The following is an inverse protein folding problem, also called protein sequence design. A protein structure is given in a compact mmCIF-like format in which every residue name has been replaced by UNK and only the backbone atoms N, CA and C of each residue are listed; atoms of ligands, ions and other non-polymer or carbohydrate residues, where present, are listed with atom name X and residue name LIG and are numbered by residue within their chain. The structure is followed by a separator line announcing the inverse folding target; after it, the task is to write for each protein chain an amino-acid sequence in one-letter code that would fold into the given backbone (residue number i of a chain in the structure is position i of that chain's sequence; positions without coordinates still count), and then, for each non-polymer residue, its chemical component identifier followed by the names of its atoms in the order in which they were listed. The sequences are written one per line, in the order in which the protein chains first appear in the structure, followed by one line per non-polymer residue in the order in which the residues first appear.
data_IF_897625865651
#
_entry.id   IF_897625865651
#
_cell.length_a   1.000
_cell.length_b   1.000
_cell.length_c   1.000
_cell.angle_alpha   90.00
_cell.angle_beta   90.00
_cell.angle_gamma   90.00
#
_symmetry.space_group_name_H-M   'P 1'
#
loop_
_entity.id
_entity.type
_entity.pdbx_description
1 polymer ?
#
# COMPACT_ATOMS: atom_id res chain seq x y z
N UNK A 1 -22.77 -36.76 -4.38
CA UNK A 1 -23.66 -35.71 -4.78
C UNK A 1 -25.03 -36.51 -5.18
N UNK A 2 -25.00 -37.28 -6.37
CA UNK A 2 -25.91 -37.89 -6.98
C UNK A 2 -26.71 -38.37 -5.93
N UNK A 3 -26.83 -38.58 -4.87
CA UNK A 3 -27.82 -39.21 -4.32
C UNK A 3 -28.78 -38.58 -3.79
N UNK A 4 -28.31 -37.28 -3.15
CA UNK A 4 -29.56 -36.01 -3.25
C UNK A 4 -30.30 -35.19 -4.28
N UNK A 5 -30.22 -35.97 -5.31
CA UNK A 5 -31.28 -35.12 -6.21
C UNK A 5 -31.86 -36.53 -7.20
N UNK A 6 -32.34 -38.04 -6.36
CA UNK A 6 -33.22 -39.11 -7.08
C UNK A 6 -34.07 -38.78 -6.23
N UNK A 7 -35.19 -37.71 -6.47
CA UNK A 7 -36.27 -37.71 -5.70
C UNK A 7 -37.63 -38.99 -5.58
N UNK A 8 -37.19 -39.74 -7.07
CA UNK A 8 -38.06 -40.87 -6.58
C UNK A 8 -37.82 -41.91 -5.27
N UNK A 9 -36.41 -42.06 -4.96
CA UNK A 9 -36.26 -42.75 -4.07
C UNK A 9 -36.09 -41.80 -2.75
N UNK A 10 -35.92 -40.68 -2.69
CA UNK A 10 -36.22 -39.88 -1.26
C UNK A 10 -37.73 -40.28 -0.90
N UNK A 11 -38.48 -40.16 -1.86
CA UNK A 11 -39.70 -40.30 -1.80
C UNK A 11 -40.64 -41.19 -1.33
N UNK A 12 -40.14 -42.42 -2.03
CA UNK A 12 -40.23 -43.88 -1.54
C UNK A 12 -39.39 -43.87 -0.27
N UNK A 13 -38.21 -43.56 -0.03
CA UNK A 13 -37.42 -44.00 1.40
C UNK A 13 -38.22 -43.41 2.58
N UNK A 14 -38.99 -41.97 2.45
CA UNK A 14 -39.56 -41.07 3.51
C UNK A 14 -40.70 -41.10 3.08
N UNK A 15 -41.77 -41.71 2.93
CA UNK A 15 -42.81 -41.84 2.20
C UNK A 15 -43.55 -40.82 1.84
N UNK A 16 -43.03 -39.78 1.33
CA UNK A 16 -43.27 -38.42 0.79
C UNK A 16 -43.93 -38.36 -0.42
N UNK A 17 -44.85 -37.78 -0.51
CA UNK A 17 -45.78 -36.81 -1.78
C UNK A 17 -45.04 -36.01 -2.54
N UNK A 18 -45.27 -35.52 -3.39
CA UNK A 18 -45.19 -34.32 -4.07
C UNK A 18 -45.59 -33.04 -3.40
N UNK A 19 -46.83 -33.14 -2.93
CA UNK A 19 -47.62 -31.74 -2.32
C UNK A 19 -47.10 -32.10 -0.62
N UNK A 20 -46.48 -33.56 0.30
CA UNK A 20 -46.06 -33.19 1.16
C UNK A 20 -44.68 -32.69 1.41
N UNK A 21 -43.49 -32.87 -0.26
CA UNK A 21 -42.40 -32.65 -0.17
C UNK A 21 -42.15 -30.53 -0.45
N UNK A 22 -43.11 -30.18 -1.26
CA UNK A 22 -43.72 -28.82 -1.56
C UNK A 22 -43.86 -28.37 -0.59
N UNK A 23 -44.47 -28.70 0.44
CA UNK A 23 -44.75 -28.52 1.97
C UNK A 23 -43.41 -28.03 2.59
N UNK A 24 -42.68 -29.03 2.67
CA UNK A 24 -41.69 -28.92 3.30
C UNK A 24 -40.56 -27.94 3.14
N UNK A 25 -40.95 -27.96 1.58
CA UNK A 25 -39.85 -26.50 1.21
C UNK A 25 -40.04 -25.70 1.28
N UNK A 26 -41.56 -25.41 1.52
CA UNK A 26 -42.11 -24.30 1.75
C UNK A 26 -41.65 -23.81 3.77
N UNK A 27 -41.66 -24.54 4.73
CA UNK A 27 -41.22 -24.92 5.87
C UNK A 27 -40.00 -24.57 5.73
N UNK A 28 -39.03 -24.89 5.05
CA UNK A 28 -37.45 -24.81 4.88
C UNK A 28 -37.51 -23.33 4.34
N UNK A 29 -38.10 -22.59 3.42
CA UNK A 29 -37.91 -21.51 3.15
C UNK A 29 -38.32 -20.57 3.99
N UNK A 30 -39.12 -20.74 5.10
CA UNK A 30 -40.27 -19.86 6.00
C UNK A 30 -39.03 -19.66 7.00
N UNK A 31 -38.67 -21.04 7.42
CA UNK A 31 -37.64 -20.78 8.90
C UNK A 31 -36.55 -19.86 8.29
N UNK A 32 -36.08 -19.96 6.87
CA UNK A 32 -35.00 -19.42 6.96
C UNK A 32 -35.11 -18.02 6.34
N UNK A 33 -36.55 -17.80 5.80
CA UNK A 33 -36.82 -16.03 6.27
C UNK A 33 -37.24 -15.53 7.82
N UNK A 34 -37.07 -16.40 8.29
CA UNK A 34 -37.14 -16.12 10.00
C UNK A 34 -39.04 -15.58 9.87
N UNK A 35 -39.78 -16.38 8.78
CA UNK A 35 -41.24 -16.22 9.25
C UNK A 35 -42.00 -17.26 10.03
N UNK A 36 -40.97 -18.47 10.08
CA UNK A 36 -41.62 -19.58 11.27
C UNK A 36 -40.53 -19.81 12.26
N UNK A 37 -41.56 -20.40 13.74
CA UNK A 37 -40.70 -20.10 15.05
C UNK A 37 -40.47 -22.07 14.76
N UNK A 38 -40.89 -22.71 13.58
CA UNK A 38 -40.11 -24.27 14.36
C UNK A 38 -38.59 -24.37 13.97
N UNK A 39 -37.76 -25.25 14.86
CA UNK A 39 -36.34 -25.28 15.04
C UNK A 39 -36.18 -26.30 13.53
N UNK A 40 -34.93 -26.38 13.18
CA UNK A 40 -34.51 -27.63 12.13
C UNK A 40 -34.64 -28.95 12.25
N UNK A 41 -34.91 -29.26 13.92
CA UNK A 41 -35.12 -30.33 14.58
C UNK A 41 -36.74 -30.56 14.21
N UNK A 42 -37.30 -29.86 14.54
CA UNK A 42 -39.06 -29.97 14.15
C UNK A 42 -39.10 -30.00 12.41
N UNK A 43 -38.70 -29.46 12.29
CA UNK A 43 -38.94 -29.89 10.61
C UNK A 43 -38.65 -31.18 10.03
N UNK A 44 -37.35 -31.48 10.60
CA UNK A 44 -37.37 -32.95 10.10
C UNK A 44 -38.40 -34.12 10.72
N UNK A 45 -38.48 -33.67 12.41
CA UNK A 45 -39.51 -34.73 13.13
C UNK A 45 -40.58 -34.53 12.20
N UNK A 46 -41.67 -33.23 11.87
CA UNK A 46 -42.58 -33.02 11.36
C UNK A 46 -42.84 -34.16 9.97
N UNK A 47 -41.91 -33.95 8.83
CA UNK A 47 -41.79 -34.85 8.09
C UNK A 47 -41.57 -36.31 7.82
N UNK A 48 -41.06 -36.62 9.06
CA UNK A 48 -40.00 -38.24 9.38
C UNK A 48 -39.09 -38.33 8.51
N UNK A 49 -37.96 -37.01 8.71
CA UNK A 49 -36.81 -37.41 7.97
C UNK A 49 -35.68 -37.26 8.88
N UNK A 50 -35.12 -38.99 8.65
CA UNK A 50 -33.94 -39.39 9.11
C UNK A 50 -32.48 -38.51 8.69
N UNK A 51 -32.77 -36.95 8.83
CA UNK A 51 -31.62 -36.38 8.53
C UNK A 51 -30.78 -35.74 9.72
N UNK A 52 -29.55 -35.53 9.53
CA UNK A 52 -29.21 -34.65 10.41
C UNK A 52 -29.78 -33.18 9.92
N UNK A 53 -30.10 -32.25 11.37
CA UNK A 53 -31.07 -30.64 10.90
C UNK A 53 -29.94 -30.10 10.15
N UNK A 54 -28.75 -30.21 10.58
CA UNK A 54 -27.52 -29.45 10.23
C UNK A 54 -28.01 -29.21 8.44
N UNK A 55 -27.88 -30.79 7.75
CA UNK A 55 -28.06 -30.92 6.78
C UNK A 55 -29.43 -30.60 6.08
N UNK A 56 -30.41 -30.44 6.43
CA UNK A 56 -31.59 -29.41 5.82
C UNK A 56 -31.31 -27.86 6.27
N UNK A 57 -30.51 -27.48 7.05
CA UNK A 57 -30.62 -26.09 7.53
C UNK A 57 -29.44 -25.50 6.41
N UNK A 58 -28.30 -26.27 6.13
CA UNK A 58 -27.08 -25.92 4.90
C UNK A 58 -27.90 -26.07 3.50
N UNK A 59 -29.01 -26.88 3.30
CA UNK A 59 -29.64 -27.09 1.78
C UNK A 59 -30.44 -26.37 1.55
N UNK A 60 -30.74 -25.62 2.80
CA UNK A 60 -31.61 -24.63 2.87
C UNK A 60 -31.38 -23.28 2.78
N UNK A 61 -30.08 -23.18 3.33
CA UNK A 61 -29.51 -21.57 2.86
C UNK A 61 -29.67 -20.84 1.12
N UNK A 62 -29.40 -19.97 1.10
CA UNK A 62 -29.53 -18.97 0.04
C UNK A 62 -27.66 -18.74 -0.09
N UNK A 63 -27.27 -18.60 -0.95
CA UNK A 63 -27.76 -18.18 -2.44
C UNK A 63 -27.19 -19.85 -3.23
N UNK A 64 -26.62 -20.37 -3.00
CA UNK A 64 -26.04 -21.44 -3.91
C UNK A 64 -26.48 -22.82 -3.46
N UNK A 65 -27.16 -23.70 -2.72
CA UNK A 65 -27.38 -24.81 -2.46
C UNK A 65 -28.97 -25.24 -2.60
N UNK A 66 -29.58 -24.21 -1.92
CA UNK A 66 -30.92 -24.05 -1.64
C UNK A 66 -31.65 -23.92 -2.91
N UNK A 67 -31.24 -22.84 -3.83
CA UNK A 67 -31.69 -22.83 -5.31
C UNK A 67 -31.10 -24.18 -6.06
N UNK A 68 -30.23 -24.34 -5.75
CA UNK A 68 -29.88 -25.77 -7.00
C UNK A 68 -31.09 -26.98 -6.66
N UNK A 69 -31.19 -27.11 -4.99
CA UNK A 69 -32.12 -28.27 -5.20
C UNK A 69 -33.59 -27.81 -5.49
N UNK A 70 -34.21 -26.95 -5.41
CA UNK A 70 -35.04 -26.49 -5.32
C UNK A 70 -35.64 -26.50 -7.13
N UNK A 71 -34.02 -25.82 -7.77
CA UNK A 71 -34.49 -26.12 -9.40
C UNK A 71 -34.71 -27.52 -9.68
N UNK A 72 -33.59 -28.30 -9.30
CA UNK A 72 -33.57 -29.75 -9.73
C UNK A 72 -34.65 -30.70 -9.38
N UNK A 73 -35.47 -30.45 -8.27
CA UNK A 73 -36.82 -30.44 -7.81
C UNK A 73 -37.75 -30.22 -8.85
N UNK A 74 -37.92 -28.85 -9.32
CA UNK A 74 -39.20 -28.54 -10.38
C UNK A 74 -38.14 -28.96 -11.62
N UNK A 75 -37.00 -29.23 -12.20
CA UNK A 75 -37.02 -29.95 -13.32
C UNK A 75 -37.11 -31.48 -13.51
N UNK A 76 -37.60 -31.79 -12.37
CA UNK A 76 -38.08 -33.61 -12.26
C UNK A 76 -39.07 -33.14 -12.26
N UNK A 77 -40.09 -32.61 -11.43
CA UNK A 77 -41.20 -32.38 -11.38
C UNK A 77 -42.01 -32.28 -13.02
N UNK A 78 -41.42 -31.44 -13.58
CA UNK A 78 -41.70 -31.31 -15.12
C UNK A 78 -41.21 -32.42 -16.06
N UNK A 79 -40.37 -33.47 -15.78
CA UNK A 79 -40.08 -34.36 -16.43
C UNK A 79 -41.29 -35.50 -16.58
N UNK A 80 -41.99 -35.51 -15.24
CA UNK A 80 -42.67 -36.07 -14.77
C UNK A 80 -44.36 -35.72 -15.63
N UNK A 81 -44.40 -34.78 -16.36
CA UNK A 81 -45.41 -34.27 -16.62
C UNK A 81 -45.28 -34.81 -18.49
N UNK A 82 -46.83 -35.34 -18.89
CA UNK A 82 -46.87 -35.70 -20.63
C UNK A 82 -46.78 -34.23 -21.26
N UNK A 83 -45.93 -34.13 -22.17
CA UNK A 83 -45.78 -33.37 -22.91
C UNK A 83 -46.93 -33.04 -24.01
N UNK A 84 -48.00 -32.58 -23.69
CA UNK A 84 -49.09 -31.97 -24.88
C UNK A 84 -49.65 -30.61 -24.46
N UNK A 85 -49.73 -29.45 -23.64
CA UNK A 85 -50.35 -28.22 -23.64
C UNK A 85 -49.83 -27.10 -23.85
N UNK A 86 -50.37 -26.11 -24.48
CA UNK A 86 -50.17 -24.49 -24.40
C UNK A 86 -49.20 -23.92 -23.56
N UNK A 87 -49.63 -24.41 -22.02
CA UNK A 87 -49.10 -24.09 -20.90
C UNK A 87 -48.13 -23.80 -20.70
N UNK A 88 -47.19 -25.65 -21.60
CA UNK A 88 -45.70 -25.66 -21.37
C UNK A 88 -44.93 -24.39 -21.97
N UNK A 89 -45.34 -23.51 -22.96
CA UNK A 89 -44.52 -22.63 -23.68
C UNK A 89 -44.58 -21.43 -23.09
N UNK A 90 -45.48 -21.25 -22.37
CA UNK A 90 -45.98 -19.94 -21.49
C UNK A 90 -44.84 -20.33 -20.14
N UNK A 91 -45.21 -21.53 -19.44
CA UNK A 91 -43.87 -21.69 -18.45
C UNK A 91 -42.72 -21.79 -18.54
N UNK A 92 -41.80 -22.16 -19.37
CA UNK A 92 -40.79 -22.17 -20.42
C UNK A 92 -39.97 -20.61 -20.46
N UNK A 93 -41.25 -19.69 -21.00
CA UNK A 93 -40.92 -17.83 -21.42
C UNK A 93 -40.72 -17.48 -20.00
N UNK A 94 -41.92 -17.64 -19.00
CA UNK A 94 -41.92 -17.07 -17.74
C UNK A 94 -40.21 -17.81 -16.77
N UNK A 95 -39.71 -18.71 -16.90
CA UNK A 95 -38.86 -19.36 -16.58
C UNK A 95 -37.41 -18.66 -17.19
N UNK A 96 -37.47 -18.11 -18.37
CA UNK A 96 -36.30 -17.38 -19.34
C UNK A 96 -36.56 -16.18 -18.67
N UNK A 97 -37.37 -15.31 -18.63
CA UNK A 97 -37.54 -14.32 -17.84
C UNK A 97 -37.23 -14.09 -16.42
N UNK A 98 -37.52 -15.20 -15.46
CA UNK A 98 -37.19 -15.11 -14.25
C UNK A 98 -35.34 -15.31 -14.52
N UNK A 99 -34.94 -16.09 -15.37
CA UNK A 99 -33.62 -16.23 -15.15
C UNK A 99 -32.58 -14.92 -15.79
N UNK A 100 -33.43 -14.19 -16.18
CA UNK A 100 -32.84 -13.09 -17.02
C UNK A 100 -33.24 -11.67 -15.46
N UNK A 101 -34.06 -11.72 -15.33
CA UNK A 101 -34.12 -10.97 -13.88
C UNK A 101 -33.26 -11.30 -12.78
N UNK A 102 -32.56 -12.89 -12.91
CA UNK A 102 -32.08 -13.00 -11.37
C UNK A 102 -30.24 -12.76 -12.18
N UNK A 103 -30.18 -12.62 -13.31
CA UNK A 103 -28.84 -12.30 -13.93
C UNK A 103 -28.42 -10.60 -13.65
N UNK A 104 -29.55 -9.90 -14.04
CA UNK A 104 -29.92 -8.93 -13.75
C UNK A 104 -29.93 -8.16 -12.48
N UNK A 105 -30.08 -8.79 -11.47
CA UNK A 105 -30.23 -8.34 -10.34
C UNK A 105 -29.06 -8.97 -9.29
N UNK A 106 -28.33 -9.60 -9.81
CA UNK A 106 -26.69 -10.16 -9.83
C UNK A 106 -26.21 -9.21 -10.00
N UNK A 107 -26.43 -8.67 -10.85
CA UNK A 107 -25.61 -7.34 -11.95
C UNK A 107 -25.59 -6.03 -11.14
N UNK A 108 -26.88 -5.97 -10.95
CA UNK A 108 -27.12 -4.59 -9.82
C UNK A 108 -26.34 -4.91 -8.47
N UNK A 109 -26.76 -6.06 -7.82
CA UNK A 109 -25.96 -6.58 -6.57
C UNK A 109 -24.61 -6.01 -6.68
N UNK A 110 -23.55 -6.71 -7.32
CA UNK A 110 -22.36 -6.42 -7.35
C UNK A 110 -21.80 -4.83 -8.14
N UNK A 111 -22.17 -4.38 -8.69
CA UNK A 111 -22.18 -2.96 -9.16
C UNK A 111 -22.57 -1.90 -7.93
N UNK A 112 -23.71 -2.43 -7.41
CA UNK A 112 -24.05 -1.61 -5.99
C UNK A 112 -22.98 -1.96 -4.77
N UNK A 113 -22.45 -2.99 -4.37
CA UNK A 113 -21.08 -3.42 -3.87
C UNK A 113 -20.09 -2.51 -4.28
N UNK A 114 -19.67 -2.66 -5.86
CA UNK A 114 -18.45 -1.91 -5.86
C UNK A 114 -18.71 -0.41 -6.29
N UNK A 115 -19.56 -0.07 -6.17
CA UNK A 115 -19.80 1.60 -5.86
C UNK A 115 -19.72 1.97 -4.11
N UNK A 116 -20.77 1.41 -3.67
CA UNK A 116 -20.23 1.03 -2.42
C UNK A 116 -19.12 1.02 -1.77
N UNK A 117 -17.62 0.12 -2.00
CA UNK A 117 -16.83 0.16 -1.52
C UNK A 117 -15.80 1.58 -2.54
N UNK A 118 -15.89 1.75 -3.69
CA UNK A 118 -15.65 2.67 -4.22
C UNK A 118 -16.22 3.93 -3.39
N UNK A 119 -16.83 4.50 -2.79
CA UNK A 119 -17.60 5.12 -1.70
C UNK A 119 -16.86 5.23 -0.47
N UNK A 120 -16.71 4.43 -0.15
CA UNK A 120 -16.05 4.19 1.34
C UNK A 120 -15.09 4.80 1.22
N UNK A 121 -13.60 4.22 0.23
CA UNK A 121 -12.88 3.98 -0.50
C UNK A 121 -12.81 5.83 0.08
N UNK A 122 -13.33 6.68 -1.03
CA UNK A 122 -13.14 8.19 -1.23
C UNK A 122 -13.73 8.89 -0.01
N UNK A 123 -14.65 8.33 0.95
CA UNK A 123 -14.93 9.21 2.09
C UNK A 123 -13.99 8.80 3.24
N UNK A 124 -12.91 7.91 2.92
CA UNK A 124 -11.59 7.42 3.89
C UNK A 124 -10.54 8.85 3.66
N UNK A 125 -10.50 8.92 2.18
CA UNK A 125 -9.16 10.12 1.35
C UNK A 125 -9.87 11.49 2.11
N UNK A 126 -11.13 11.95 2.26
CA UNK A 126 -11.66 12.99 2.07
C UNK A 126 -11.39 13.01 3.90
N UNK A 127 -11.43 12.76 4.82
CA UNK A 127 -11.67 12.62 6.20
C UNK A 127 -9.56 12.70 6.26
N UNK A 128 -9.16 11.51 5.56
CA UNK A 128 -7.74 11.64 5.64
C UNK A 128 -7.13 13.46 4.97
N UNK A 129 -7.77 13.72 3.87
CA UNK A 129 -7.37 15.18 3.82
C UNK A 129 -7.83 16.41 4.71
N UNK A 130 -9.12 16.20 5.27
CA UNK A 130 -9.73 16.70 6.34
C UNK A 130 -9.17 16.93 7.42
N UNK A 131 -8.26 15.79 8.09
CA UNK A 131 -7.40 15.79 9.26
C UNK A 131 -6.14 16.21 9.05
N UNK A 132 -5.56 16.24 7.65
CA UNK A 132 -4.50 16.33 7.43
C UNK A 132 -4.28 18.23 7.13
N UNK A 133 -5.49 18.42 6.46
CA UNK A 133 -5.75 19.95 6.39
C UNK A 133 -5.70 20.60 7.91
N UNK A 134 -6.28 20.32 8.50
CA UNK A 134 -7.03 20.66 10.10
C UNK A 134 -5.74 20.82 10.97
N UNK A 135 -4.54 19.39 10.87
CA UNK A 135 -3.06 19.83 11.17
C UNK A 135 -2.03 20.68 10.76
N UNK A 136 -2.42 21.10 9.70
CA UNK A 136 -1.55 22.12 8.99
C UNK A 136 -1.48 23.81 9.22
N UNK A 137 -0.15 24.01 10.13
CA UNK A 137 0.39 24.92 11.21
C UNK A 137 1.14 25.23 9.59
N UNK A 138 1.21 27.14 9.55
CA UNK A 138 2.04 27.37 9.57
C UNK A 138 3.41 27.64 10.39
N UNK A 139 4.86 27.34 9.30
CA UNK A 139 6.50 27.53 10.25
C UNK A 139 6.53 28.77 10.21
N UNK A 140 7.09 28.75 11.62
CA UNK A 140 7.93 30.09 11.84
C UNK A 140 9.35 30.17 10.67
N UNK A 141 9.94 30.78 10.32
CA UNK A 141 11.23 30.81 9.17
C UNK A 141 12.48 30.94 10.68
N UNK A 142 13.24 30.46 10.65
CA UNK A 142 14.45 30.65 11.56
C UNK A 142 14.94 31.56 11.32
N UNK A 143 15.82 32.02 12.16
CA UNK A 143 16.87 33.12 12.08
C UNK A 143 18.11 32.73 11.55
N UNK A 144 18.26 33.07 10.40
CA UNK A 144 18.98 33.12 8.96
C UNK A 144 21.02 33.24 9.46
N UNK A 145 21.55 32.42 9.93
CA UNK A 145 23.11 32.69 10.14
C UNK A 145 23.38 32.78 8.26
N UNK A 146 24.37 34.02 8.43
CA UNK A 146 24.84 35.00 7.46
C UNK A 146 26.05 33.82 6.82
N UNK A 147 25.72 33.72 5.76
CA UNK A 147 26.39 32.44 5.00
C UNK A 147 28.04 33.16 4.27
N UNK A 148 28.93 32.16 4.83
CA UNK A 148 30.46 32.98 3.93
C UNK A 148 30.22 32.12 2.51
N UNK A 149 30.22 32.82 1.57
CA UNK A 149 30.50 32.70 0.02
C UNK A 149 31.77 32.61 -0.49
N UNK A 150 32.28 31.12 -0.31
CA UNK A 150 33.50 30.73 -0.87
C UNK A 150 33.20 30.18 -2.07
N UNK A 151 33.87 30.05 -3.07
CA UNK A 151 33.27 29.30 -4.29
C UNK A 151 33.30 27.50 -3.89
N UNK A 152 32.24 27.45 -3.83
CA UNK A 152 32.19 25.54 -3.68
C UNK A 152 32.52 24.82 -4.83
N UNK A 153 33.58 23.87 -4.53
CA UNK A 153 34.03 23.11 -5.31
C UNK A 153 33.30 22.25 -5.42
N UNK A 154 32.47 21.72 -4.46
CA UNK A 154 31.90 20.23 -4.07
C UNK A 154 30.33 20.46 -4.16
N UNK A 155 29.68 19.64 -4.40
CA UNK A 155 27.90 19.61 -4.50
C UNK A 155 27.59 18.57 -3.07
N UNK A 156 27.14 18.74 -2.39
CA UNK A 156 26.91 17.45 -1.37
C UNK A 156 25.24 17.08 -1.42
N UNK A 157 25.24 15.89 -0.94
CA UNK A 157 23.48 15.09 -1.37
C UNK A 157 23.75 14.26 0.21
N UNK A 158 22.48 14.52 0.83
CA UNK A 158 22.04 13.88 1.67
C UNK A 158 21.13 13.13 1.77
N UNK A 159 21.65 11.88 2.04
CA UNK A 159 20.44 10.45 1.59
C UNK A 159 19.43 10.42 2.57
N UNK A 160 17.82 10.39 3.04
CA UNK A 160 17.36 9.85 4.05
C UNK A 160 16.40 8.80 3.15
N UNK A 161 16.24 7.55 3.86
CA UNK A 161 15.47 6.75 3.62
C UNK A 161 15.12 5.27 4.58
N UNK A 162 13.98 4.77 3.91
CA UNK A 162 13.26 4.14 4.38
C UNK A 162 12.53 4.06 6.30
N UNK A 163 12.30 5.38 5.93
CA UNK A 163 12.16 5.69 7.62
C UNK A 163 11.04 4.90 9.01
N UNK A 164 10.00 4.87 7.81
CA UNK A 164 8.71 3.79 8.39
C UNK A 164 8.32 4.14 9.49
N UNK A 165 7.73 5.65 9.51
CA UNK A 165 7.22 6.48 10.74
C UNK A 165 6.08 5.28 10.75
N UNK A 166 5.54 5.27 12.44
CA UNK A 166 4.66 4.55 12.80
C UNK A 166 4.63 3.04 12.91
N UNK A 167 5.94 2.23 12.28
CA UNK A 167 6.48 1.00 13.28
C UNK A 167 7.00 1.08 14.78
N UNK A 168 6.13 -0.03 15.10
CA UNK A 168 7.23 -0.09 16.48
C UNK A 168 7.40 -1.47 17.09
N UNK A 169 8.38 -1.64 17.35
CA UNK A 169 9.14 -2.54 17.46
C UNK A 169 10.33 -3.16 18.34
N UNK A 170 10.78 -3.83 18.99
CA UNK A 170 11.65 -3.81 19.97
C UNK A 170 12.64 -5.85 19.01
N UNK A 171 13.83 -4.75 18.85
CA UNK A 171 14.40 -6.65 18.36
C UNK A 171 16.00 -6.99 19.12
N UNK A 172 16.79 -7.72 19.06
CA UNK A 172 18.30 -7.80 19.66
C UNK A 172 19.18 -6.66 19.75
N UNK A 173 19.18 -6.26 18.57
CA UNK A 173 19.71 -4.73 17.99
C UNK A 173 19.30 -4.08 17.49
N UNK A 174 17.64 -3.32 17.67
CA UNK A 174 17.22 -2.31 17.36
C UNK A 174 15.68 -1.92 18.22
N UNK A 175 15.76 -0.70 18.32
CA UNK A 175 14.46 -0.37 18.51
C UNK A 175 13.76 0.91 17.80
N UNK A 176 12.44 0.82 18.11
CA UNK A 176 11.94 1.97 17.23
C UNK A 176 10.24 2.05 17.32
N UNK A 177 10.22 3.67 17.29
CA UNK A 177 9.07 3.94 17.62
C UNK A 177 8.60 5.66 17.55
N UNK A 178 7.93 6.36 17.21
CA UNK A 178 7.90 7.52 17.22
C UNK A 178 8.65 8.46 17.77
N UNK A 179 9.06 8.11 18.94
CA UNK A 179 9.95 8.78 20.03
C UNK A 179 11.37 8.65 19.72
N UNK A 180 11.71 7.60 18.90
CA UNK A 180 12.92 6.91 18.28
C UNK A 180 13.22 8.11 16.80
N UNK A 181 12.06 7.96 16.17
CA UNK A 181 12.57 8.59 14.95
C UNK A 181 12.63 10.20 15.49
N UNK A 182 11.69 10.61 16.33
CA UNK A 182 12.20 12.28 16.77
C UNK A 182 13.83 12.03 17.30
N UNK A 183 14.07 10.88 17.81
CA UNK A 183 15.50 10.85 18.44
C UNK A 183 16.45 10.77 17.48
N UNK A 184 16.42 10.16 16.62
CA UNK A 184 17.38 9.72 14.80
C UNK A 184 16.87 10.99 14.26
N UNK A 185 16.22 12.23 13.87
CA UNK A 185 16.03 13.18 13.41
C UNK A 185 17.26 14.39 14.18
N UNK A 186 16.63 14.17 15.32
CA UNK A 186 17.35 15.56 16.09
C UNK A 186 19.11 15.03 16.23
N UNK A 187 19.57 14.14 16.39
CA UNK A 187 21.04 13.11 15.91
C UNK A 187 21.50 13.53 14.86
N UNK A 188 20.68 13.42 13.48
CA UNK A 188 20.24 13.37 12.33
C UNK A 188 21.29 15.11 12.19
N UNK A 189 20.54 16.15 12.37
CA UNK A 189 20.30 17.66 12.76
C UNK A 189 21.68 17.77 12.94
N UNK A 190 22.13 17.09 13.99
CA UNK A 190 23.18 17.89 14.74
C UNK A 190 24.77 17.37 14.09
N UNK A 191 24.64 16.22 13.43
CA UNK A 191 25.56 15.23 12.71
C UNK A 191 25.89 16.33 10.99
N UNK A 192 24.55 16.72 10.65
CA UNK A 192 24.55 17.74 9.38
C UNK A 192 25.13 18.97 9.76
N UNK A 193 24.58 19.42 10.87
CA UNK A 193 25.18 21.25 11.28
C UNK A 193 26.26 21.33 11.38
N UNK A 194 26.97 20.21 11.86
CA UNK A 194 28.35 19.88 12.34
C UNK A 194 28.59 19.78 10.79
N UNK A 195 28.37 18.70 9.94
CA UNK A 195 29.16 18.83 8.87
C UNK A 195 29.06 19.91 7.98
N UNK A 196 27.88 20.39 7.76
CA UNK A 196 27.80 21.73 7.19
C UNK A 196 29.01 22.94 7.15
N UNK A 197 28.91 23.01 8.81
CA UNK A 197 29.59 23.85 9.11
C UNK A 197 30.93 23.61 8.97
N UNK A 198 31.32 22.44 9.11
CA UNK A 198 32.71 22.18 8.92
C UNK A 198 33.28 22.27 7.44
N UNK A 199 32.21 21.74 6.29
CA UNK A 199 32.85 21.59 5.10
C UNK A 199 32.92 22.85 4.47
N UNK A 200 32.02 24.33 5.17
CA UNK A 200 31.12 25.68 4.55
C UNK A 200 30.31 25.12 3.20
N UNK A 201 29.30 24.91 3.30
CA UNK A 201 28.56 24.17 2.73
C UNK A 201 27.82 25.32 2.45
N UNK A 202 27.21 26.22 1.81
CA UNK A 202 26.23 26.77 1.38
C UNK A 202 24.62 26.52 0.79
N UNK A 203 25.31 25.45 0.21
CA UNK A 203 23.64 24.32 -0.41
C UNK A 203 24.17 23.08 -0.29
N UNK A 204 22.89 22.40 0.52
CA UNK A 204 22.82 21.18 0.79
C UNK A 204 21.79 20.67 -0.36
N UNK A 205 21.70 19.85 -1.10
CA UNK A 205 20.52 18.45 -1.98
C UNK A 205 20.07 17.32 -0.49
N UNK A 206 19.09 17.39 -0.40
CA UNK A 206 18.44 16.39 0.80
C UNK A 206 17.16 15.47 -0.07
N UNK A 207 18.00 14.27 -0.53
CA UNK A 207 17.49 13.32 -0.80
C UNK A 207 16.26 12.00 0.02
N UNK A 208 15.03 12.16 -0.38
CA UNK A 208 14.34 11.27 0.51
C UNK A 208 13.69 10.25 -0.70
N UNK A 209 14.33 9.46 -0.14
CA UNK A 209 14.27 8.15 -1.02
C UNK A 209 12.78 7.50 -1.11
N UNK A 210 11.94 7.62 -0.28
CA UNK A 210 10.89 6.72 0.32
C UNK A 210 10.49 6.03 1.03
N UNK A 211 9.73 5.59 1.13
CA UNK A 211 9.08 4.44 2.49
C UNK A 211 8.94 5.26 3.74
N UNK A 212 8.77 5.99 3.73
CA UNK A 212 8.60 7.61 4.84
C UNK A 212 7.48 6.97 6.11
N UNK A 213 6.54 6.11 5.82
CA UNK A 213 5.59 5.61 6.61
C UNK A 213 5.80 3.91 7.01
N UNK A 214 5.59 3.00 7.47
CA UNK A 214 5.50 1.89 7.58
C UNK A 214 4.58 1.31 6.94
N UNK A 215 3.04 1.97 6.79
CA UNK A 215 1.59 1.75 6.02
C UNK A 215 1.27 0.71 6.21
N UNK A 216 0.74 -0.31 5.42
CA UNK A 216 -0.34 -1.61 5.47
C UNK A 216 -0.02 -2.31 4.49
N UNK A 217 1.10 -2.45 4.15
CA UNK A 217 1.34 -3.59 2.81
C UNK A 217 1.12 -5.30 3.44
N UNK A 218 0.96 -5.33 3.73
CA UNK A 218 0.39 -6.74 4.39
C UNK A 218 -0.32 -6.58 6.22
N UNK A 219 -0.80 -7.94 6.43
CA UNK A 219 -1.60 -7.81 7.46
C UNK A 219 -0.67 -8.15 8.57
N UNK A 220 0.37 -8.69 8.82
CA UNK A 220 1.33 -8.95 9.65
C UNK A 220 2.05 -7.04 10.25
N UNK A 221 1.77 -6.20 9.58
CA UNK A 221 2.05 -5.03 9.10
C UNK A 221 1.24 -4.34 10.42
N UNK A 222 0.14 -4.19 10.53
CA UNK A 222 -0.62 -4.27 11.68
C UNK A 222 -0.26 -4.53 13.08
N UNK A 223 0.45 -5.40 13.39
CA UNK A 223 0.71 -5.69 14.71
C UNK A 223 2.25 -4.99 14.77
N UNK A 224 3.07 -4.26 13.49
CA UNK A 224 4.04 -3.53 13.95
C UNK A 224 3.49 -1.89 14.01
N UNK A 225 2.24 -1.56 13.45
CA UNK A 225 2.03 -0.23 13.39
C UNK A 225 1.76 0.39 15.10
N UNK A 226 2.40 1.42 15.61
CA UNK A 226 2.13 2.18 16.70
C UNK A 226 0.65 2.79 16.40
N UNK A 227 0.41 3.40 15.27
CA UNK A 227 -0.96 3.90 14.82
C UNK A 227 -1.41 4.17 14.01
N UNK A 228 -2.21 4.71 13.69
CA UNK A 228 -2.90 4.62 12.02
C UNK A 228 -2.06 4.91 10.49
N UNK A 229 -1.96 4.85 9.87
CA UNK A 229 -1.70 5.51 8.83
C UNK A 229 -1.44 6.73 8.57
N UNK A 230 -2.75 7.59 8.76
CA UNK A 230 -2.66 8.99 9.12
C UNK A 230 -2.25 9.69 10.08
N UNK A 231 -2.30 9.14 10.83
CA UNK A 231 -1.47 9.88 12.29
C UNK A 231 0.42 9.67 11.93
N UNK A 232 0.88 8.12 11.13
CA UNK A 232 2.10 8.35 10.68
C UNK A 232 2.44 8.97 9.64
N UNK A 233 1.45 9.62 8.14
CA UNK A 233 1.71 10.35 7.69
C UNK A 233 1.65 11.59 8.13
N UNK A 234 0.93 12.26 8.97
CA UNK A 234 0.90 13.41 9.57
C UNK A 234 2.29 13.30 10.53
N UNK A 235 2.49 12.46 11.23
CA UNK A 235 3.81 12.63 12.30
C UNK A 235 5.21 12.91 11.45
N UNK A 236 5.20 11.93 9.87
CA UNK A 236 6.57 11.95 9.31
C UNK A 236 6.20 13.67 8.65
N UNK A 237 5.81 14.19 7.71
CA UNK A 237 5.40 15.21 7.14
C UNK A 237 5.91 16.37 8.21
N UNK A 238 5.27 16.61 9.45
CA UNK A 238 5.99 17.56 10.03
C UNK A 238 7.16 17.42 10.61
N UNK A 239 7.57 15.83 11.26
CA UNK A 239 8.99 15.71 11.42
C UNK A 239 10.38 16.30 10.28
N UNK A 240 10.14 15.89 9.01
CA UNK A 240 10.84 16.66 7.31
C UNK A 240 10.59 17.79 7.62
N UNK A 241 9.32 18.31 7.87
CA UNK A 241 9.13 20.16 7.74
C UNK A 241 10.07 20.54 8.42
N UNK A 242 9.92 20.31 9.59
CA UNK A 242 10.65 20.45 10.71
C UNK A 242 12.09 20.83 10.48
N UNK A 243 12.50 19.64 10.53
CA UNK A 243 14.04 19.57 10.06
C UNK A 243 14.90 20.19 9.23
N UNK A 244 13.97 20.42 7.61
CA UNK A 244 14.52 20.82 6.99
C UNK A 244 14.31 22.76 7.10
N UNK A 245 13.35 23.23 7.89
CA UNK A 245 13.45 23.99 8.05
C UNK A 245 14.44 25.07 9.05
N UNK A 246 14.91 23.84 10.00
CA UNK A 246 15.54 24.25 11.29
C UNK A 246 17.31 24.30 10.10
N UNK A 247 17.22 23.07 9.75
CA UNK A 247 18.78 23.61 8.90
C UNK A 247 18.89 24.37 7.74
N UNK A 248 17.73 25.03 7.52
CA UNK A 248 17.80 26.02 6.64
C UNK A 248 18.64 27.20 7.40
N UNK A 249 18.62 27.68 8.71
CA UNK A 249 19.33 28.46 8.85
C UNK A 249 20.94 28.57 9.29
N UNK A 250 21.24 27.62 8.25
CA UNK A 250 22.90 27.38 8.16
C UNK A 250 22.94 26.98 6.61
N UNK A 251 22.24 26.93 5.76
CA UNK A 251 22.56 26.45 4.57
C UNK A 251 21.28 26.83 3.70
N UNK A 252 21.52 26.57 2.40
CA UNK A 252 20.45 26.92 1.44
C UNK A 252 20.10 25.22 0.84
N UNK A 253 19.06 24.96 1.11
CA UNK A 253 18.61 23.59 0.60
C UNK A 253 17.40 23.18 -0.26
N UNK A 254 18.07 22.52 -1.78
CA UNK A 254 17.23 21.60 -2.47
C UNK A 254 16.57 20.38 -1.94
N UNK A 255 15.40 20.09 -1.22
CA UNK A 255 15.08 19.01 -0.87
C UNK A 255 14.49 18.19 -2.46
N UNK A 256 14.61 17.10 -2.58
CA UNK A 256 14.51 16.31 -3.19
C UNK A 256 13.62 15.03 -2.79
N UNK A 257 11.93 14.93 -2.99
CA UNK A 257 11.24 13.65 -2.80
C UNK A 257 10.71 12.99 -3.83
N UNK A 258 11.34 11.59 -3.17
CA UNK A 258 11.09 10.47 -4.22
C UNK A 258 9.30 10.26 -4.51
N UNK A 259 9.02 9.90 -5.52
CA UNK A 259 7.09 10.62 -5.33
C UNK A 259 6.20 9.08 -5.14
N UNK A 260 6.98 7.89 -5.14
CA UNK A 260 6.29 6.46 -4.74
C UNK A 260 7.52 5.58 -4.17
N UNK A 261 6.73 5.26 -3.32
CA UNK A 261 7.25 3.98 -2.92
C UNK A 261 6.72 2.48 -1.91
N UNK A 262 6.69 1.67 -1.91
CA UNK A 262 6.13 0.60 -1.80
C UNK A 262 5.54 0.64 -0.48
N UNK A 263 5.38 0.98 0.49
CA UNK A 263 5.15 1.35 1.86
C UNK A 263 4.05 1.98 2.10
N UNK A 264 4.11 3.33 1.35
CA UNK A 264 3.14 4.63 1.15
C UNK A 264 2.54 4.59 -0.14
N UNK A 265 1.90 2.72 -0.65
CA UNK A 265 0.90 3.06 -1.38
C UNK A 265 -0.15 2.77 -0.19
N UNK A 266 -1.53 3.59 -0.59
CA UNK A 266 -2.64 3.21 0.20
C UNK A 266 -3.51 2.70 -0.60
N UNK A 267 -3.37 1.19 -0.44
CA UNK A 267 -3.76 -0.17 -1.22
C UNK A 267 -4.73 -1.25 0.32
N UNK A 268 -6.05 -1.28 -0.55
CA UNK A 268 -6.75 -2.44 0.17
C UNK A 268 -6.14 -3.90 0.73
N UNK A 269 -6.00 -3.92 1.37
CA UNK A 269 -5.52 -5.74 1.91
C UNK A 269 -5.58 -6.63 0.69
N UNK A 270 -4.68 -7.13 0.30
CA UNK A 270 -4.90 -8.22 -1.29
C UNK A 270 -5.14 -7.66 -2.69
N UNK A 271 -4.99 -6.49 -2.66
CA UNK A 271 -4.80 -5.83 -3.82
C UNK A 271 -3.62 -5.39 -5.00
N UNK A 272 -2.85 -5.56 -5.69
CA UNK A 272 -2.18 -5.28 -6.49
C UNK A 272 -1.28 -4.23 -6.67
N UNK A 273 0.17 -3.92 -6.32
CA UNK A 273 0.79 -2.44 -6.11
C UNK A 273 0.36 -1.77 -7.50
N UNK A 274 0.09 -2.59 -9.05
CA UNK A 274 -0.27 -2.29 -10.32
C UNK A 274 -1.78 -2.05 -10.09
N UNK A 275 -3.05 -2.15 -9.54
CA UNK A 275 -4.21 -1.90 -9.35
C UNK A 275 -4.54 -0.45 -8.86
N UNK A 276 -3.25 -0.25 -8.18
CA UNK A 276 -3.63 1.79 -7.43
C UNK A 276 -2.52 2.36 -7.38
N UNK A 277 -1.75 2.46 -8.19
CA UNK A 277 -0.49 2.91 -8.51
C UNK A 277 -0.50 4.30 -8.18
N UNK A 278 -1.54 5.31 -8.46
CA UNK A 278 -1.66 6.72 -8.66
C UNK A 278 -1.84 6.87 -7.07
N UNK A 279 -2.53 6.50 -5.76
CA UNK A 279 -2.67 6.32 -4.45
C UNK A 279 -1.49 5.94 -3.41
N UNK A 280 -0.39 7.49 -3.46
CA UNK A 280 0.50 6.99 -2.40
C UNK A 280 0.41 8.12 -1.81
N UNK A 281 0.98 8.11 -0.51
CA UNK A 281 1.05 9.00 0.63
C UNK A 281 1.97 9.68 0.40
N UNK A 282 3.35 9.65 -0.19
CA UNK A 282 4.68 10.25 -0.59
C UNK A 282 3.98 11.66 -1.21
N UNK A 283 2.99 11.32 -1.93
CA UNK A 283 2.53 12.29 -2.48
C UNK A 283 1.51 13.73 -1.65
N UNK A 284 1.25 13.32 -0.61
CA UNK A 284 0.82 14.14 1.10
C UNK A 284 1.54 14.67 1.67
N UNK A 285 2.58 13.64 1.68
CA UNK A 285 3.73 14.25 2.59
C UNK A 285 4.56 14.91 2.09
N UNK A 286 4.76 14.92 0.60
CA UNK A 286 6.10 16.00 -0.36
C UNK A 286 4.36 17.41 -0.28
N UNK A 287 3.90 17.11 -0.38
CA UNK A 287 2.72 18.29 -0.53
C UNK A 287 2.78 19.82 0.79
N UNK A 288 2.48 18.55 1.92
CA UNK A 288 2.47 19.26 3.13
C UNK A 288 3.69 19.98 3.39
N UNK A 289 4.75 19.41 2.79
CA UNK A 289 6.30 20.07 3.44
C UNK A 289 6.67 21.49 2.65
N UNK A 290 5.98 20.95 1.40
CA UNK A 290 5.99 22.08 0.06
C UNK A 290 5.44 23.47 0.86
N UNK A 291 4.06 23.17 1.00
CA UNK A 291 3.28 24.19 1.80
C UNK A 291 3.36 24.77 2.64
N UNK A 292 3.68 24.19 3.49
CA UNK A 292 4.26 24.58 5.13
C UNK A 292 5.55 25.27 5.24
N UNK A 293 6.19 24.90 4.04
CA UNK A 293 7.93 26.00 4.09
C UNK A 293 7.91 26.69 2.70
N UNK A 294 6.63 26.85 2.32
CA UNK A 294 6.48 28.43 1.04
C UNK A 294 7.03 29.67 1.42
N UNK A 295 7.05 30.01 2.71
CA UNK A 295 7.75 31.05 2.87
C UNK A 295 9.08 31.19 3.47
N UNK A 296 9.82 30.11 3.72
CA UNK A 296 11.37 29.57 3.93
C UNK A 296 12.08 30.08 2.36
N UNK A 297 12.73 31.13 1.79
CA UNK A 297 12.65 31.41 0.84
C UNK A 297 14.31 30.60 0.62
N UNK A 298 14.75 29.70 1.89
CA UNK A 298 16.07 29.01 1.61
C UNK A 298 15.77 28.02 1.29
N UNK A 299 14.83 27.09 1.08
CA UNK A 299 14.75 26.02 1.06
C UNK A 299 13.68 25.97 -0.85
N UNK A 300 14.00 24.64 -1.64
CA UNK A 300 13.59 24.47 -2.98
C UNK A 300 12.87 23.14 -2.58
N UNK A 301 11.67 23.09 -3.03
CA UNK A 301 10.82 21.73 -3.26
C UNK A 301 11.07 21.30 -4.32
N UNK A 302 11.23 19.77 -4.70
CA UNK A 302 11.33 19.21 -5.79
C UNK A 302 10.72 18.11 -5.83
N UNK A 303 9.90 17.37 -6.72
CA UNK A 303 9.23 16.20 -6.75
C UNK A 303 8.53 16.36 -8.49
N UNK A 304 8.47 14.82 -8.38
CA UNK A 304 7.92 14.75 -10.38
C UNK A 304 7.06 13.90 -10.11
N UNK A 305 5.70 14.08 -9.64
CA UNK A 305 4.98 12.67 -9.44
C UNK A 305 4.63 12.63 -11.13
N UNK A 306 3.74 11.32 -10.78
CA UNK A 306 3.25 10.72 -12.09
C UNK A 306 4.85 9.81 -12.68
N UNK A 307 5.63 9.77 -12.33
CA UNK A 307 7.28 9.12 -12.44
C UNK A 307 7.46 8.21 -11.36
N UNK A 308 8.37 6.99 -11.33
CA UNK A 308 8.91 6.51 -10.33
C UNK A 308 10.19 6.85 -9.91
N UNK A 309 10.82 7.98 -9.92
CA UNK A 309 12.05 8.19 -10.24
C UNK A 309 11.96 9.84 -10.32
N UNK A 310 13.51 10.72 -9.52
CA UNK A 310 13.72 11.65 -9.57
C UNK A 310 15.08 11.71 -10.09
N UNK A 311 14.82 13.54 -10.69
CA UNK A 311 16.15 13.60 -11.40
C UNK A 311 16.72 14.54 -10.39
N UNK A 312 18.10 14.79 -10.06
CA UNK A 312 19.00 15.45 -9.43
C UNK A 312 20.22 16.11 -10.14
N UNK A 313 19.96 17.29 -10.48
CA UNK A 313 20.78 18.05 -11.08
C UNK A 313 22.40 18.20 -10.28
N UNK A 314 23.46 17.54 -10.35
CA UNK A 314 24.42 18.01 -9.86
C UNK A 314 26.14 18.30 -10.94
N UNK A 315 26.37 19.50 -10.78
CA UNK A 315 27.08 20.05 -12.21
C UNK A 315 26.56 19.80 -13.33
N UNK A 316 27.61 19.08 -14.25
CA UNK A 316 26.87 18.63 -15.84
C UNK A 316 27.18 17.05 -15.34
N UNK A 317 26.42 16.50 -14.30
CA UNK A 317 26.16 14.78 -13.97
C UNK A 317 24.55 14.72 -13.84
N UNK A 318 24.21 13.65 -14.93
CA UNK A 318 22.86 13.37 -14.54
C UNK A 318 22.91 12.16 -13.58
N UNK A 319 22.75 12.16 -12.43
CA UNK A 319 22.04 11.86 -11.66
C UNK A 319 20.00 11.15 -11.70
N UNK A 320 19.72 10.32 -11.03
CA UNK A 320 18.14 9.51 -10.89
C UNK A 320 18.69 9.15 -9.76
N UNK A 321 17.04 9.15 -8.96
CA UNK A 321 17.00 8.99 -7.99
C UNK A 321 15.76 8.10 -8.00
N UNK A 322 15.38 6.77 -6.86
CA UNK A 322 13.95 5.97 -6.84
C UNK A 322 13.71 5.21 -5.96
N UNK A 323 13.08 4.58 -4.96
CA UNK A 323 13.03 4.01 -3.87
C UNK A 323 13.33 2.49 -4.48
N UNK A 324 13.23 2.17 -5.48
CA UNK A 324 14.23 0.65 -5.97
C UNK A 324 12.83 -0.53 -5.44
N UNK A 325 11.84 -0.35 -5.04
CA UNK A 325 11.02 -1.63 -5.11
C UNK A 325 10.57 -2.33 -6.08
N UNK A 326 10.79 -1.18 -7.68
CA UNK A 326 10.62 -2.25 -8.86
C UNK A 326 11.65 -2.96 -9.66
N UNK A 327 13.07 -2.62 -8.99
CA UNK A 327 14.21 -2.87 -9.32
C UNK A 327 14.56 -4.19 -9.17
N UNK A 328 14.77 -5.25 -10.15
CA UNK A 328 14.98 -6.80 -9.95
C UNK A 328 16.62 -7.07 -9.83
N UNK A 329 16.97 -5.79 -10.24
CA UNK A 329 19.11 -6.39 -10.16
C UNK A 329 19.50 -4.99 -9.75
N UNK A 330 19.86 -4.72 -9.15
CA UNK A 330 20.80 -3.63 -8.90
C UNK A 330 21.78 -3.18 -9.24
N UNK A 331 22.78 -4.66 -9.79
CA UNK A 331 23.78 -3.77 -10.77
C UNK A 331 23.66 -3.89 -12.03
N UNK A 332 22.64 -4.09 -12.74
CA UNK A 332 21.91 -3.59 -14.27
C UNK A 332 20.77 -2.32 -13.90
N UNK A 333 20.75 -1.86 -12.53
CA UNK A 333 19.97 -0.78 -12.31
C UNK A 333 19.88 0.68 -13.24
N UNK A 334 21.41 0.97 -13.06
CA UNK A 334 21.72 2.22 -13.93
C UNK A 334 21.88 2.15 -15.38
N UNK A 335 22.08 0.53 -15.95
CA UNK A 335 21.98 0.50 -17.29
C UNK A 335 20.81 0.23 -17.87
N UNK A 336 19.64 -0.04 -16.92
CA UNK A 336 18.21 -0.32 -17.20
C UNK A 336 17.64 0.80 -17.70
N UNK A 337 17.69 1.61 -16.45
CA UNK A 337 17.30 3.09 -16.15
C UNK A 337 17.81 3.80 -17.57
N UNK A 338 19.18 3.74 -18.20
CA UNK A 338 19.21 4.80 -19.27
C UNK A 338 19.33 3.83 -20.70
N UNK A 339 19.01 2.62 -20.45
CA UNK A 339 18.03 2.20 -21.46
C UNK A 339 16.33 2.91 -21.95
N UNK A 340 15.62 2.80 -20.37
CA UNK A 340 14.72 2.82 -20.63
C UNK A 340 14.29 4.59 -20.98
N UNK A 341 15.15 5.56 -20.27
CA UNK A 341 15.21 6.69 -20.30
C UNK A 341 15.51 7.12 -21.22
N UNK A 342 16.73 6.95 -22.16
CA UNK A 342 17.21 7.04 -23.45
C UNK A 342 18.21 8.27 -23.27
N UNK A 343 18.73 8.24 -21.65
CA UNK A 343 19.67 9.20 -21.17
C UNK A 343 20.77 8.55 -20.60
N UNK A 344 21.74 9.21 -20.90
CA UNK A 344 23.22 8.47 -19.31
C UNK A 344 22.85 9.31 -18.83
N UNK A 345 22.79 8.33 -17.17
CA UNK A 345 22.75 9.00 -16.23
C UNK A 345 24.61 8.24 -15.63
N UNK A 346 25.30 8.60 -14.84
CA UNK A 346 26.46 8.86 -13.77
C UNK A 346 26.20 8.27 -13.00
N UNK A 347 24.79 8.31 -11.84
CA UNK A 347 24.73 7.72 -11.00
C UNK A 347 22.93 7.29 -10.41
N UNK A 348 22.43 6.57 -10.00
CA UNK A 348 21.17 5.98 -9.21
C UNK A 348 21.35 5.90 -8.24
N UNK A 349 20.59 6.60 -7.23
CA UNK A 349 20.59 6.35 -5.82
C UNK A 349 19.20 5.38 -5.75
N UNK A 350 19.14 4.68 -4.87
CA UNK A 350 17.89 3.01 -4.58
C UNK A 350 18.12 3.60 -3.26
N UNK A 351 16.65 2.98 -2.55
CA UNK A 351 16.69 2.64 -1.17
C UNK A 351 15.82 1.25 -1.24
N UNK A 352 15.11 0.77 -0.23
CA UNK A 352 14.04 -0.34 -0.32
C UNK A 352 15.05 -1.59 0.38
N UNK A 353 16.27 -1.84 0.18
CA UNK A 353 16.95 -2.67 0.27
C UNK A 353 17.75 -2.61 2.50
N UNK A 354 17.41 -1.97 2.42
CA UNK A 354 17.81 -1.58 3.93
C UNK A 354 19.05 -1.73 4.14
N UNK A 355 19.55 -1.81 3.28
CA UNK A 355 21.31 -2.23 3.77
C UNK A 355 21.57 -1.46 2.55
N UNK A 356 23.09 -0.46 2.91
CA UNK A 356 23.95 0.09 1.51
C UNK A 356 24.71 -0.63 1.09
N UNK A 357 24.69 -0.24 -0.11
CA UNK A 357 25.88 -1.05 -0.82
C UNK A 357 26.04 0.27 -2.19
N UNK A 358 27.57 -0.03 -2.89
CA UNK A 358 27.55 1.06 -3.59
C UNK A 358 28.55 0.27 -4.86
N UNK A 359 28.46 0.68 -5.65
CA UNK A 359 29.29 -0.35 -6.86
C UNK A 359 29.21 0.25 -8.48
N UNK A 360 30.52 0.08 -8.86
CA UNK A 360 30.70 0.91 -10.02
C UNK A 360 29.89 0.18 -11.06
N UNK A 361 29.55 0.95 -12.21
CA UNK A 361 29.30 -0.45 -13.30
C UNK A 361 29.31 -0.24 -14.65
N UNK A 362 30.41 1.18 -14.88
CA UNK A 362 31.13 1.71 -16.18
C UNK A 362 31.77 2.99 -15.86
N UNK A 363 32.07 3.56 -17.01
CA UNK A 363 32.99 4.91 -16.84
C UNK A 363 32.61 5.78 -17.47
N UNK A 364 32.80 7.16 -17.46
CA UNK A 364 32.04 8.12 -18.54
C UNK A 364 32.92 9.21 -18.19
N UNK A 365 33.70 9.33 -19.16
CA UNK A 365 34.68 10.99 -19.29
C UNK A 365 36.14 10.45 -18.09
N UNK A 366 36.17 11.52 -17.11
CA UNK A 366 36.62 11.59 -16.08
C UNK A 366 36.01 11.17 -14.29
N UNK A 367 34.74 10.25 -14.82
CA UNK A 367 33.93 9.98 -13.56
C UNK A 367 33.26 8.51 -14.22
N UNK A 368 33.21 7.63 -12.80
CA UNK A 368 32.73 6.59 -12.59
C UNK A 368 31.34 6.28 -12.48
N UNK A 369 30.43 5.68 -13.63
CA UNK A 369 29.26 5.13 -13.44
C UNK A 369 29.05 4.21 -12.15
N UNK A 370 27.96 4.93 -11.30
CA UNK A 370 27.80 4.20 -10.44
C UNK A 370 26.23 3.66 -9.59
N UNK A 371 26.20 2.99 -8.94
CA UNK A 371 25.00 2.37 -8.13
C UNK A 371 25.16 2.50 -6.88
N UNK A 372 24.12 3.31 -6.41
CA UNK A 372 24.51 3.45 -4.91
C UNK A 372 22.76 3.12 -4.19
N UNK A 373 23.16 1.91 -3.32
CA UNK A 373 21.91 2.00 -2.13
C UNK A 373 22.29 2.29 -1.43
N UNK A 374 21.38 3.45 -1.08
CA UNK A 374 21.43 4.37 0.47
C UNK A 374 21.09 3.26 1.25
N UNK A 375 21.78 3.78 3.03
CA UNK A 375 20.92 3.01 4.12
C UNK A 375 19.64 3.20 4.62
N UNK A 376 19.26 2.30 5.16
CA UNK A 376 17.85 3.04 6.26
C UNK A 376 17.62 3.78 7.34
N UNK A 377 17.11 4.67 6.95
CA UNK A 377 17.00 5.49 8.50
C UNK A 377 16.38 4.16 9.42
N UNK A 378 14.96 3.25 9.27
CA UNK A 378 14.94 2.29 10.57
C UNK A 378 16.12 1.75 10.93
N UNK A 379 16.65 0.89 9.97
CA UNK A 379 17.62 0.10 9.86
C UNK A 379 17.11 -1.55 9.86
N UNK A 380 17.89 -2.33 11.31
CA UNK A 380 17.49 -3.54 11.19
C UNK A 380 15.95 -3.64 11.76
N UNK A 381 15.08 -4.32 11.00
CA UNK A 381 13.69 -4.79 11.33
C UNK A 381 13.57 -6.32 11.91
N UNK A 382 12.64 -6.70 12.62
CA UNK A 382 11.73 -7.71 12.52
C UNK A 382 12.07 -8.68 11.22
N UNK A 383 11.51 -7.74 9.84
CA UNK A 383 11.52 -9.13 8.73
C UNK A 383 13.25 -8.94 8.30
N UNK A 384 14.12 -8.13 8.29
CA UNK A 384 15.37 -8.08 8.47
C UNK A 384 16.85 -9.04 9.06
N UNK A 385 16.15 -9.05 10.04
CA UNK A 385 16.71 -9.97 10.94
C UNK A 385 16.24 -11.14 10.69
N UNK A 386 15.00 -11.92 10.57
CA UNK A 386 14.31 -13.16 9.75
C UNK A 386 15.61 -13.64 8.77
N UNK A 387 15.93 -12.45 7.71
CA UNK A 387 16.54 -13.02 6.41
C UNK A 387 17.85 -12.97 7.00
N UNK A 388 18.39 -12.76 8.56
CA UNK A 388 20.43 -12.40 8.47
C UNK A 388 20.48 -11.18 7.62
N UNK A 389 19.85 -10.64 7.20
CA UNK A 389 20.40 -8.94 6.32
C UNK A 389 19.93 -7.41 7.56
N UNK A 390 20.58 -7.74 8.66
CA UNK A 390 20.37 -6.51 9.71
C UNK A 390 21.71 -5.56 9.56
N UNK A 391 20.97 -4.34 9.51
CA UNK A 391 22.28 -2.57 9.03
C UNK A 391 21.32 -1.86 10.16
N UNK A 392 22.68 -1.24 10.55
CA UNK A 392 22.62 -0.53 11.77
C UNK A 392 21.83 0.97 10.92
N UNK A 393 20.92 1.62 11.51
CA UNK A 393 20.67 2.61 11.20
C UNK A 393 21.35 3.57 10.92
N UNK A 394 21.03 4.37 10.04
CA UNK A 394 22.00 5.73 9.10
C UNK A 394 21.79 6.33 8.38
N UNK A 395 22.36 7.35 7.75
CA UNK A 395 22.10 8.22 6.66
C UNK A 395 23.37 8.14 6.27
N UNK A 396 23.41 8.88 4.99
CA UNK A 396 24.71 9.27 3.94
C UNK A 396 24.91 10.58 3.03
N UNK A 397 26.11 11.26 3.51
CA UNK A 397 26.24 12.06 2.65
C UNK A 397 27.12 12.19 1.36
N UNK A 398 26.91 12.42 0.13
CA UNK A 398 27.80 11.94 -0.83
C UNK A 398 27.97 13.12 -1.31
N UNK A 399 29.72 13.44 -1.41
CA UNK A 399 29.92 14.55 -2.24
C UNK A 399 30.96 14.48 -4.01
N UNK A 400 30.37 15.32 -4.00
CA UNK A 400 30.42 15.18 -6.01
C UNK A 400 31.57 16.34 -5.97
N UNK A 401 32.38 15.97 -6.52
CA UNK A 401 33.41 17.01 -7.21
C UNK A 401 33.36 17.22 -8.36
N UNK A 402 33.24 18.68 -9.04
CA UNK A 402 32.43 19.37 -10.56
C UNK A 402 33.56 18.44 -11.64
N UNK A 403 34.71 17.91 -11.29
CA UNK A 403 35.26 17.21 -12.49
C UNK A 403 35.20 15.93 -12.47
N UNK A 404 35.21 15.16 -11.11
CA UNK A 404 35.42 13.81 -10.99
C UNK A 404 33.74 12.77 -10.51
N UNK A 405 33.15 13.52 -10.19
CA UNK A 405 31.76 13.14 -10.31
C UNK A 405 31.68 13.17 -8.06
N UNK A 406 31.31 11.71 -7.82
CA UNK A 406 31.10 11.28 -6.46
C UNK A 406 32.28 10.89 -5.86
N UNK A 407 33.26 11.72 -4.96
CA UNK A 407 34.79 11.49 -4.48
C UNK A 407 34.35 11.12 -2.82
N UNK A 408 33.56 11.30 -2.40
CA UNK A 408 33.14 11.15 -0.90
C UNK A 408 32.04 10.58 -0.39
N UNK A 409 32.23 9.95 0.43
CA UNK A 409 30.61 9.14 1.15
C UNK A 409 31.11 9.17 2.56
N UNK A 410 30.41 10.22 3.22
CA UNK A 410 30.34 10.04 4.83
C UNK A 410 29.17 9.69 5.29
N UNK A 411 29.23 8.27 6.24
CA UNK A 411 28.07 8.10 6.59
C UNK A 411 28.12 8.40 8.49
N UNK A 412 26.51 8.36 8.54
CA UNK A 412 26.19 9.07 9.67
C UNK A 412 25.50 8.08 10.57
N UNK A 413 25.52 7.05 11.54
CA UNK A 413 25.26 6.27 12.50
C UNK A 413 24.03 7.32 13.29
N UNK A 414 22.92 6.42 13.61
CA UNK A 414 21.56 6.83 14.33
C UNK A 414 20.96 6.08 15.44
N UNK A 415 22.03 5.06 15.47
CA UNK A 415 22.00 4.50 17.43
C UNK A 415 22.12 5.71 18.04
#
# INVERSE_FOLDING_TARGET
MDKLYNFEEIFNEYGLTTETYEQLLADCSNKVQKISDLDWSEICDKYNLDFNPDTIRKGSQPPLIGSAFVSEYYKWKESQRDSDTKEDSYFKELQIQRRQLEKERQKLYATKTEYSRQVRQQSRFELFYENVARELNEYDVPEFIGLNYSEQMKSYILSIADIHAGANFITETNEYSFEEVTRRFNKLFNDVVYFVKEKNINNLKVLCLGDDIQGILRLSDLQLNESSVVKATVFVAKTIAHFLNELSAYCYIDYYHCPTSNHSQSRPLGTKASEIASEDVEYVICNYIKDVLVNNNRISVHTNFGYEYIEIPIFDFKTIAMHGHTINNIDNALKDLTYHKKTFYTTVFLAHYHASKMGTVGEMSDTDCEVIVCPSFVGSCPYSDKLMKGAKPSCCIYGYDEKYGHTETYKIFLN
#
